data_IF_345317913837
#
_entry.id   IF_345317913837
#
_cell.length_a   1.000
_cell.length_b   1.000
_cell.length_c   1.000
_cell.angle_alpha   90.00
_cell.angle_beta   90.00
_cell.angle_gamma   90.00
#
_symmetry.space_group_name_H-M   'P 1'
#
loop_
_entity.id
_entity.type
_entity.pdbx_description
1 polymer ?
#
# COMPACT_ATOMS: atom_id res chain seq x y z
N UNK A 1 -44.15 -9.66 -8.92
CA UNK A 1 -44.04 -8.26 -9.65
C UNK A 1 -42.90 -7.89 -9.53
N UNK A 2 -41.52 -8.14 -10.45
CA UNK A 2 -40.95 -7.97 -11.06
C UNK A 2 -40.37 -6.88 -10.83
N UNK A 3 -39.74 -5.88 -10.02
CA UNK A 3 -39.24 -4.79 -10.33
C UNK A 3 -37.90 -5.17 -11.51
N UNK A 4 -38.19 -4.67 -12.74
CA UNK A 4 -37.51 -4.43 -13.92
C UNK A 4 -36.54 -3.46 -13.58
N UNK A 5 -35.51 -3.38 -13.21
CA UNK A 5 -34.46 -2.09 -13.26
C UNK A 5 -34.45 -2.11 -14.30
N UNK A 6 -34.81 -0.56 -14.42
CA UNK A 6 -34.83 0.18 -15.68
C UNK A 6 -33.08 0.47 -16.03
N UNK A 7 -33.09 -0.32 -17.01
CA UNK A 7 -31.53 0.03 -17.95
C UNK A 7 -30.86 1.47 -18.14
N UNK A 8 -32.06 2.13 -17.82
CA UNK A 8 -31.46 3.54 -18.12
C UNK A 8 -30.85 4.30 -17.05
N UNK A 9 -31.96 3.65 -16.15
CA UNK A 9 -31.31 4.41 -14.30
C UNK A 9 -29.79 4.36 -14.30
N UNK A 10 -29.23 3.65 -14.88
CA UNK A 10 -27.64 3.18 -14.38
C UNK A 10 -26.63 3.71 -15.77
N UNK A 11 -27.48 4.24 -16.59
CA UNK A 11 -26.63 4.37 -17.89
C UNK A 11 -25.85 5.29 -17.98
N UNK A 12 -25.56 6.34 -16.54
CA UNK A 12 -24.65 7.48 -16.60
C UNK A 12 -23.33 6.39 -15.53
N UNK A 13 -23.58 5.49 -15.39
CA UNK A 13 -22.28 4.59 -14.80
C UNK A 13 -21.21 4.54 -16.38
N UNK A 14 -22.16 4.06 -17.29
CA UNK A 14 -21.94 3.09 -18.47
C UNK A 14 -20.74 4.80 -19.26
N UNK A 15 -20.78 5.65 -19.16
CA UNK A 15 -21.22 6.70 -19.86
C UNK A 15 -19.77 7.60 -18.58
N UNK A 16 -19.68 7.35 -17.52
CA UNK A 16 -18.70 8.07 -17.24
C UNK A 16 -17.41 7.32 -17.17
N UNK A 17 -16.08 7.54 -17.70
CA UNK A 17 -14.79 7.39 -17.70
C UNK A 17 -14.65 6.84 -16.31
N UNK A 18 -14.31 5.39 -16.41
CA UNK A 18 -13.54 5.44 -15.19
C UNK A 18 -11.95 5.33 -14.78
N UNK A 19 -12.24 5.97 -13.39
CA UNK A 19 -10.21 6.60 -12.72
C UNK A 19 -9.39 5.83 -13.21
N UNK A 20 -8.23 6.46 -14.00
CA UNK A 20 -7.50 6.03 -14.75
C UNK A 20 -6.03 5.71 -13.52
N UNK A 21 -4.46 5.06 -13.83
CA UNK A 21 -3.44 5.53 -13.74
C UNK A 21 -2.99 6.86 -13.45
N UNK A 22 -3.55 7.85 -14.58
CA UNK A 22 -2.92 9.67 -14.72
C UNK A 22 -3.24 9.74 -12.81
N UNK A 23 -2.34 11.07 -13.26
CA UNK A 23 -2.29 12.06 -12.18
C UNK A 23 -3.96 12.54 -12.20
N UNK A 24 -4.59 12.60 -11.53
CA UNK A 24 -6.11 13.24 -11.75
C UNK A 24 -6.16 13.60 -10.17
N UNK A 25 -6.65 14.73 -10.23
CA UNK A 25 -7.36 16.03 -9.30
C UNK A 25 -8.25 15.14 -8.08
N UNK A 26 -8.09 14.69 -6.77
CA UNK A 26 -9.65 14.71 -5.93
C UNK A 26 -9.75 15.30 -4.66
N UNK A 27 -10.66 15.60 -4.27
CA UNK A 27 -11.64 16.35 -3.61
C UNK A 27 -11.62 15.70 -2.38
N UNK A 28 -11.31 16.73 -1.33
CA UNK A 28 -11.59 16.07 0.39
C UNK A 28 -13.07 16.18 0.65
N UNK A 29 -13.87 15.22 0.90
CA UNK A 29 -15.44 15.16 1.10
C UNK A 29 -15.82 15.01 2.76
N UNK A 30 -14.44 14.23 3.61
CA UNK A 30 -15.31 14.03 4.44
C UNK A 30 -14.07 13.57 5.36
N UNK A 31 -13.76 13.66 6.84
CA UNK A 31 -12.23 13.82 7.39
C UNK A 31 -13.00 12.82 8.65
N UNK A 32 -12.19 11.96 9.10
CA UNK A 32 -13.00 11.02 10.32
C UNK A 32 -11.81 10.70 11.35
N UNK A 33 -12.20 10.69 12.36
CA UNK A 33 -10.96 10.22 13.04
C UNK A 33 -11.44 8.69 14.11
N UNK A 34 -10.12 7.61 13.34
CA UNK A 34 -10.51 6.48 14.03
C UNK A 34 -10.12 5.91 14.83
N UNK A 35 -8.90 6.51 15.66
CA UNK A 35 -7.98 5.86 16.65
C UNK A 35 -7.52 7.04 16.83
N UNK A 36 -6.59 6.95 18.12
CA UNK A 36 -5.59 8.20 18.62
C UNK A 36 -4.56 8.12 16.99
N UNK A 37 -4.09 9.24 16.52
CA UNK A 37 -3.03 9.65 15.45
C UNK A 37 -3.27 8.89 14.58
N UNK A 38 -4.87 8.80 14.26
CA UNK A 38 -5.58 7.37 13.21
C UNK A 38 -6.70 8.78 12.38
N UNK A 39 -6.63 8.83 11.17
CA UNK A 39 -7.38 9.79 10.45
C UNK A 39 -7.89 8.82 9.05
N UNK A 40 -9.19 8.87 8.65
CA UNK A 40 -9.45 9.08 7.34
C UNK A 40 -9.77 9.79 6.60
N UNK A 41 -9.81 9.53 5.66
CA UNK A 41 -9.75 10.63 4.71
C UNK A 41 -10.67 10.25 2.98
N UNK A 42 -11.73 10.87 3.24
CA UNK A 42 -12.53 10.36 2.00
C UNK A 42 -12.54 11.47 0.56
N UNK A 43 -12.90 10.92 -0.31
CA UNK A 43 -12.22 11.62 -1.65
C UNK A 43 -13.26 11.44 -2.50
N UNK A 44 -13.61 12.49 -3.22
CA UNK A 44 -14.38 11.92 -4.66
C UNK A 44 -13.26 12.66 -5.61
N UNK A 45 -13.65 12.38 -7.15
CA UNK A 45 -13.08 12.99 -8.45
C UNK A 45 -13.74 14.23 -8.91
N UNK A 46 -13.21 15.11 -9.08
CA UNK A 46 -13.42 16.71 -9.54
C UNK A 46 -13.86 16.52 -10.49
N UNK A 47 -13.85 15.50 -11.15
CA UNK A 47 -14.57 14.88 -12.31
C UNK A 47 -15.75 13.94 -12.44
N UNK A 48 -16.60 13.90 -13.06
CA UNK A 48 -17.58 13.00 -13.69
C UNK A 48 -17.25 11.67 -13.50
N UNK A 49 -16.95 10.90 -12.55
CA UNK A 49 -15.87 9.07 -12.84
C UNK A 49 -16.73 8.32 -11.25
N UNK A 50 -16.25 7.61 -11.78
CA UNK A 50 -16.70 6.42 -11.06
C UNK A 50 -14.84 5.40 -10.69
N UNK A 51 -14.72 5.10 -9.41
CA UNK A 51 -13.45 4.54 -9.14
C UNK A 51 -13.77 3.07 -9.09
N UNK A 52 -12.96 2.08 -9.98
CA UNK A 52 -12.41 0.91 -10.38
C UNK A 52 -11.53 0.43 -10.24
N UNK A 53 -11.52 -0.48 -8.83
CA UNK A 53 -10.54 -0.51 -8.22
C UNK A 53 -10.65 -2.38 -7.84
N UNK A 54 -9.50 -3.46 -7.49
CA UNK A 54 -9.53 -4.38 -6.40
C UNK A 54 -9.23 -3.39 -5.13
N UNK A 55 -10.26 -4.81 -4.13
CA UNK A 55 -9.81 -4.27 -2.62
C UNK A 55 -9.04 -4.69 -2.02
N UNK A 56 -8.32 -3.94 -1.64
CA UNK A 56 -6.84 -3.65 -0.88
C UNK A 56 -5.44 -3.26 -2.02
N UNK A 57 -6.29 -2.77 -3.20
CA UNK A 57 -5.56 -1.21 -3.88
C UNK A 57 -5.00 -0.17 -3.74
N UNK A 58 -3.93 0.24 -3.97
CA UNK A 58 -3.92 1.34 -3.34
C UNK A 58 -3.29 2.47 -4.36
N UNK A 59 -3.65 4.19 -3.60
CA UNK A 59 -3.53 5.00 -4.39
C UNK A 59 -1.85 5.77 -3.71
N UNK A 60 -1.50 6.54 -5.28
CA UNK A 60 -0.59 7.53 -4.23
C UNK A 60 -1.10 9.13 -4.65
N UNK A 61 -0.86 9.28 -3.22
CA UNK A 61 -0.80 11.37 -3.25
C UNK A 61 0.06 11.94 -3.47
N UNK A 62 0.21 13.04 -3.80
CA UNK A 62 1.06 14.03 -3.96
C UNK A 62 0.70 14.95 -2.97
N UNK A 63 1.58 15.14 -2.16
CA UNK A 63 1.36 15.95 -1.04
C UNK A 63 2.26 17.55 -0.95
N UNK A 64 1.97 18.69 -0.81
CA UNK A 64 3.07 19.51 -0.38
C UNK A 64 4.22 19.37 0.22
N UNK A 65 5.20 19.29 0.09
CA UNK A 65 6.50 19.61 0.95
C UNK A 65 7.27 20.50 0.98
N UNK A 66 8.21 20.86 1.96
CA UNK A 66 9.03 21.88 1.87
C UNK A 66 10.16 22.26 0.45
N UNK A 67 10.48 20.77 0.36
CA UNK A 67 11.66 20.19 -0.77
C UNK A 67 10.88 19.85 -2.46
N UNK A 68 9.47 20.35 -2.49
CA UNK A 68 8.88 19.72 -3.39
C UNK A 68 7.56 18.72 -3.28
N UNK A 69 6.76 18.71 -4.23
CA UNK A 69 6.09 17.47 -4.22
C UNK A 69 6.18 16.42 -3.37
N UNK A 70 5.44 16.37 -2.90
CA UNK A 70 5.60 14.56 -1.90
C UNK A 70 4.53 13.30 -2.13
N UNK A 71 5.37 12.39 -3.01
CA UNK A 71 4.42 11.21 -3.31
C UNK A 71 4.56 10.35 -2.19
N UNK A 72 3.01 10.26 -1.73
CA UNK A 72 2.72 8.69 -0.55
C UNK A 72 1.85 8.10 -1.17
N UNK A 73 2.16 6.69 -0.71
CA UNK A 73 1.03 5.46 -1.27
C UNK A 73 0.17 4.95 -0.07
N UNK A 74 -1.45 5.03 0.01
CA UNK A 74 -1.83 4.75 0.88
C UNK A 74 -3.04 3.88 0.51
N UNK A 75 -2.84 2.73 0.86
CA UNK A 75 -4.19 2.09 0.75
C UNK A 75 -5.47 2.26 0.24
N UNK A 76 -6.43 2.19 -0.10
CA UNK A 76 -8.24 2.14 -0.33
C UNK A 76 -8.55 1.59 0.92
N UNK A 77 -9.16 2.00 2.18
CA UNK A 77 -9.63 1.12 3.01
C UNK A 77 -11.34 1.29 2.72
N UNK A 78 -11.82 2.01 1.95
CA UNK A 78 -12.78 1.93 1.23
C UNK A 78 -13.11 0.86 0.46
N UNK A 79 -14.80 0.47 -0.06
CA UNK A 79 -14.43 -0.95 -0.94
C UNK A 79 -14.95 -0.59 -2.00
N UNK A 80 -14.57 -0.71 -3.34
CA UNK A 80 -14.95 -1.19 -4.75
C UNK A 80 -16.43 -0.51 -4.63
N UNK A 81 -16.99 -1.68 -4.29
CA UNK A 81 -18.41 -2.02 -4.55
C UNK A 81 -19.22 -0.35 -4.20
N UNK A 82 -18.93 0.35 -3.90
CA UNK A 82 -19.34 1.95 -3.57
C UNK A 82 -18.65 2.69 -4.17
N UNK A 83 -18.57 2.81 -5.58
CA UNK A 83 -17.63 3.27 -6.69
C UNK A 83 -17.25 4.68 -6.69
N UNK A 84 -18.19 5.66 -5.64
CA UNK A 84 -17.99 7.17 -6.03
C UNK A 84 -17.49 7.97 -5.07
N UNK A 85 -16.93 7.12 -4.37
CA UNK A 85 -15.53 7.79 -3.23
C UNK A 85 -14.59 6.97 -3.07
N UNK A 86 -13.83 7.09 -2.95
CA UNK A 86 -12.56 6.66 -2.01
C UNK A 86 -11.88 6.89 -0.63
N UNK A 87 -11.66 5.98 0.08
CA UNK A 87 -10.92 6.58 1.74
C UNK A 87 -9.58 6.28 1.61
N UNK A 88 -8.65 6.41 1.72
CA UNK A 88 -7.51 6.54 2.94
C UNK A 88 -7.69 6.74 4.41
N UNK A 89 -6.93 5.29 4.52
CA UNK A 89 -7.21 5.79 6.70
C UNK A 89 -5.52 5.92 6.82
N UNK A 90 -4.49 6.36 7.10
CA UNK A 90 -3.38 6.84 7.79
C UNK A 90 -3.49 6.94 8.76
N UNK A 91 -2.38 6.46 9.74
CA UNK A 91 -1.74 6.47 11.07
C UNK A 91 -0.57 7.31 11.15
N UNK A 92 -0.45 8.64 11.57
CA UNK A 92 0.48 9.67 11.78
C UNK A 92 1.71 9.30 13.15
N UNK A 93 2.79 8.75 12.22
CA UNK A 93 3.92 8.16 12.92
C UNK A 93 4.54 9.61 12.83
N UNK A 94 5.73 9.68 14.14
CA UNK A 94 6.53 10.34 14.52
C UNK A 94 7.48 10.76 13.72
N UNK A 95 7.84 11.88 13.32
CA UNK A 95 8.70 12.09 12.36
C UNK A 95 7.90 11.71 10.59
N UNK A 96 6.92 11.37 10.80
CA UNK A 96 5.89 11.74 8.68
C UNK A 96 5.72 12.79 8.66
N UNK A 97 6.21 12.91 7.40
CA UNK A 97 6.11 14.30 6.98
C UNK A 97 5.18 14.41 6.36
N UNK A 98 4.71 13.25 5.10
CA UNK A 98 3.18 13.63 4.51
C UNK A 98 2.14 13.02 5.45
N UNK A 99 2.01 12.37 6.24
CA UNK A 99 1.07 11.95 6.84
C UNK A 99 0.66 12.93 7.91
N UNK A 100 1.68 13.32 8.44
CA UNK A 100 1.29 14.54 9.23
C UNK A 100 0.45 15.97 9.13
N UNK A 101 1.30 16.40 7.64
CA UNK A 101 0.71 17.26 6.47
C UNK A 101 -0.79 17.06 6.20
N UNK A 102 -0.84 15.66 6.15
CA UNK A 102 -2.35 15.28 5.27
C UNK A 102 -3.10 15.62 6.76
N UNK A 103 -2.52 15.79 8.48
CA UNK A 103 -3.51 15.35 9.69
C UNK A 103 -3.72 17.68 10.01
N UNK A 104 -3.11 17.73 9.93
CA UNK A 104 -2.54 19.57 10.12
C UNK A 104 -3.43 20.30 9.00
N UNK A 105 -3.53 20.10 7.87
CA UNK A 105 -3.96 20.70 6.77
C UNK A 105 -5.54 20.25 5.67
N UNK A 106 -5.23 18.86 5.52
CA UNK A 106 -6.49 18.71 4.74
C UNK A 106 -7.53 18.45 5.76
N UNK A 107 -8.69 18.94 4.75
CA UNK A 107 -9.65 19.33 5.61
C UNK A 107 -11.48 19.25 3.94
N UNK A 108 -12.18 19.38 4.30
CA UNK A 108 -13.37 19.06 3.58
C UNK A 108 -13.21 20.24 2.47
N UNK A 109 -13.28 19.86 0.95
CA UNK A 109 -12.77 21.00 0.16
C UNK A 109 -11.83 21.41 -0.71
N UNK A 110 -10.76 20.93 0.01
CA UNK A 110 -9.53 20.83 -0.18
C UNK A 110 -9.35 19.81 -1.23
N UNK A 111 -8.23 20.22 -2.09
CA UNK A 111 -8.13 19.22 -3.97
C UNK A 111 -6.65 18.67 -3.10
N UNK A 112 -6.14 17.58 -3.63
CA UNK A 112 -5.19 16.84 -3.74
C UNK A 112 -4.86 15.84 -5.22
N UNK A 113 -3.24 15.85 -5.62
CA UNK A 113 -3.20 14.88 -6.96
C UNK A 113 -3.27 13.97 -6.52
N UNK A 114 -3.65 12.79 -7.18
CA UNK A 114 -3.41 11.06 -6.90
C UNK A 114 -3.24 10.63 -8.10
N UNK A 115 -2.95 9.28 -8.04
CA UNK A 115 -2.51 8.44 -9.05
C UNK A 115 -3.15 6.89 -8.56
N UNK A 116 -3.17 5.98 -9.42
CA UNK A 116 -3.68 4.67 -9.06
C UNK A 116 -4.94 4.37 -9.70
N UNK A 117 -5.74 3.33 -9.43
CA UNK A 117 -5.20 2.42 -8.18
C UNK A 117 -3.77 1.42 -8.88
N UNK A 118 -3.59 1.07 -7.99
CA UNK A 118 -2.29 -0.71 -7.82
C UNK A 118 -1.92 -1.15 -6.84
N UNK A 119 -1.57 -2.35 -7.07
CA UNK A 119 -1.53 -3.32 -5.92
C UNK A 119 -2.02 -4.70 -6.66
N UNK A 120 -1.29 -5.77 -6.20
CA UNK A 120 -1.74 -7.16 -6.64
C UNK A 120 -2.17 -7.44 -5.03
N UNK A 121 -1.95 -7.10 -3.68
CA UNK A 121 -2.49 -7.64 -2.46
C UNK A 121 -4.11 -7.46 -2.40
N UNK A 122 -4.38 -8.65 -2.94
CA UNK A 122 -5.99 -8.58 -2.86
C UNK A 122 -6.78 -10.02 -3.21
N UNK A 123 -7.38 -10.35 -2.41
CA UNK A 123 -8.43 -11.62 -2.21
C UNK A 123 -9.30 -11.94 -3.67
N UNK A 124 -9.18 -11.19 -4.22
CA UNK A 124 -9.86 -11.35 -5.73
C UNK A 124 -8.67 -12.12 -6.66
N UNK A 125 -7.19 -11.91 -6.56
CA UNK A 125 -6.13 -12.47 -7.04
C UNK A 125 -6.18 -13.98 -6.52
N UNK A 126 -6.93 -14.47 -5.42
CA UNK A 126 -6.87 -15.40 -4.99
C UNK A 126 -8.33 -16.15 -4.06
N UNK A 127 -9.28 -16.35 -5.30
CA UNK A 127 -10.68 -16.64 -4.70
C UNK A 127 -10.66 -18.31 -3.75
N UNK A 128 -11.32 -17.84 -2.68
CA UNK A 128 -10.96 -19.10 -1.65
C UNK A 128 -12.53 -19.14 -0.84
N UNK A 129 -12.79 -20.82 -0.49
CA UNK A 129 -14.01 -20.01 0.46
C UNK A 129 -13.73 -19.64 2.06
N UNK A 130 -12.30 -19.88 2.61
CA UNK A 130 -12.51 -19.03 3.77
C UNK A 130 -11.31 -18.15 3.18
N UNK A 131 -11.36 -16.88 4.26
CA UNK A 131 -9.87 -16.35 4.26
C UNK A 131 -9.37 -16.50 5.86
N UNK A 132 -8.31 -15.88 6.07
CA UNK A 132 -7.78 -15.35 7.00
C UNK A 132 -7.47 -13.98 7.29
N UNK A 133 -7.52 -12.87 7.66
CA UNK A 133 -7.12 -11.50 7.49
C UNK A 133 -6.83 -11.61 8.73
N UNK A 134 -5.30 -11.06 8.50
CA UNK A 134 -4.34 -10.88 10.31
C UNK A 134 -3.60 -9.15 10.15
N UNK A 135 -3.80 -8.92 11.06
CA UNK A 135 -3.78 -7.40 10.53
C UNK A 135 -2.70 -6.72 11.86
N UNK A 136 -2.02 -5.46 11.58
CA UNK A 136 -1.58 -4.87 13.04
C UNK A 136 -1.23 -3.35 12.73
N UNK A 137 -1.88 -2.57 13.33
CA UNK A 137 -2.06 -0.90 13.28
C UNK A 137 -2.56 -0.71 12.07
N UNK A 138 -1.98 0.07 11.49
CA UNK A 138 -2.42 0.61 9.28
C UNK A 138 -2.66 -0.60 8.95
N UNK A 139 -1.75 -1.57 8.86
CA UNK A 139 -1.83 -2.86 8.58
C UNK A 139 -3.45 -3.57 8.24
N UNK A 140 -4.59 -2.92 8.70
CA UNK A 140 -5.97 -3.09 8.73
C UNK A 140 -6.32 -2.97 7.67
N UNK A 141 -5.83 -1.64 6.79
CA UNK A 141 -6.77 -1.34 5.64
C UNK A 141 -6.99 -2.19 4.55
N UNK A 142 -5.83 -2.51 3.85
CA UNK A 142 -6.26 -3.60 2.96
C UNK A 142 -7.52 -4.56 3.56
N UNK A 143 -7.20 -5.04 4.51
CA UNK A 143 -8.28 -6.07 5.36
C UNK A 143 -9.39 -5.35 5.47
N UNK A 144 -9.97 -4.11 5.68
CA UNK A 144 -11.40 -3.48 5.38
C UNK A 144 -11.39 -3.48 4.16
N UNK A 145 -10.89 -3.30 3.46
CA UNK A 145 -10.92 -2.72 2.07
C UNK A 145 -11.62 -4.39 1.31
N UNK A 146 -11.07 -5.37 1.83
CA UNK A 146 -11.75 -6.44 0.87
C UNK A 146 -12.84 -7.15 2.20
N UNK A 147 -12.65 -6.58 3.29
CA UNK A 147 -14.06 -7.20 4.20
C UNK A 147 -15.14 -6.32 3.79
N UNK A 148 -15.32 -5.25 3.34
CA UNK A 148 -15.86 -4.11 3.78
C UNK A 148 -16.81 -4.89 1.98
N UNK A 149 -15.80 -5.42 0.61
CA UNK A 149 -16.27 -5.75 -0.51
C UNK A 149 -16.87 -7.26 0.15
N UNK A 150 -16.96 -7.87 1.05
CA UNK A 150 -17.43 -9.25 1.08
C UNK A 150 -18.54 -9.04 1.65
N UNK A 151 -18.40 -8.39 2.46
CA UNK A 151 -19.67 -7.64 3.22
C UNK A 151 -21.01 -7.11 2.94
N UNK A 152 -20.57 -6.60 1.33
CA UNK A 152 -21.28 -5.75 0.57
C UNK A 152 -22.25 -6.72 -0.99
N UNK A 153 -20.78 -7.89 -1.37
CA UNK A 153 -21.43 -8.62 -2.31
C UNK A 153 -20.83 -9.73 -1.98
N UNK A 154 -20.71 -10.45 -1.06
CA UNK A 154 -20.40 -12.42 -0.38
C UNK A 154 -20.57 -12.20 1.05
N UNK A 155 -21.50 -12.23 1.53
CA UNK A 155 -21.82 -11.83 3.03
C UNK A 155 -22.36 -13.36 3.56
N UNK A 156 -21.76 -14.56 2.63
CA UNK A 156 -22.09 -15.45 3.15
C UNK A 156 -20.28 -16.47 3.69
N UNK A 157 -19.56 -15.82 2.97
CA UNK A 157 -17.70 -15.74 2.93
C UNK A 157 -17.69 -15.96 4.49
N UNK A 158 -16.50 -17.02 4.90
CA UNK A 158 -16.09 -17.55 5.67
C UNK A 158 -15.13 -16.54 6.37
N UNK A 159 -15.13 -15.66 6.99
CA UNK A 159 -13.80 -14.90 7.26
C UNK A 159 -13.53 -14.78 8.83
N UNK A 160 -12.35 -15.53 9.12
CA UNK A 160 -11.85 -15.30 10.27
C UNK A 160 -10.79 -13.73 10.18
N UNK A 161 -10.85 -12.29 11.23
CA UNK A 161 -10.65 -11.69 11.02
C UNK A 161 -9.59 -11.39 12.47
N UNK A 162 -8.74 -11.33 12.52
CA UNK A 162 -7.46 -11.38 13.88
C UNK A 162 -6.97 -9.92 13.68
N UNK A 163 -7.02 -8.85 14.64
CA UNK A 163 -6.43 -7.90 14.66
C UNK A 163 -5.73 -7.83 15.43
N UNK A 164 -4.54 -7.05 15.70
CA UNK A 164 -3.82 -6.63 16.81
C UNK A 164 -3.58 -5.25 17.32
N UNK A 165 -3.02 -4.46 17.79
CA UNK A 165 -3.44 -3.14 18.42
C UNK A 165 -2.20 -3.04 19.90
N UNK A 166 -2.14 -1.95 20.26
CA UNK A 166 -1.21 -2.38 21.34
C UNK A 166 -2.17 -2.01 22.31
N UNK A 167 -3.29 -1.37 22.71
CA UNK A 167 -4.21 -1.12 23.48
C UNK A 167 -5.64 -1.01 22.74
N UNK A 168 -6.59 -1.07 23.73
CA UNK A 168 -8.11 -1.12 22.96
C UNK A 168 -8.33 0.06 21.87
N UNK A 169 -7.70 0.87 22.21
CA UNK A 169 -8.29 2.17 22.05
C UNK A 169 -7.57 2.64 20.67
N UNK A 170 -6.44 2.14 20.32
CA UNK A 170 -5.85 1.93 19.22
C UNK A 170 -6.00 0.63 17.76
N UNK A 171 -7.48 0.29 18.52
CA UNK A 171 -8.07 -0.98 17.54
C UNK A 171 -8.64 -0.01 16.53
N UNK A 172 -8.31 0.05 14.90
CA UNK A 172 -8.58 0.86 14.12
C UNK A 172 -10.21 -0.02 13.40
N UNK A 173 -11.06 1.07 13.35
CA UNK A 173 -11.80 0.53 12.87
C UNK A 173 -12.97 -0.38 13.63
N UNK A 174 -12.53 0.05 14.88
CA UNK A 174 -12.92 -1.07 16.35
C UNK A 174 -14.47 -1.68 15.60
N UNK A 175 -15.29 0.04 16.08
CA UNK A 175 -17.13 -0.11 16.09
C UNK A 175 -17.36 -0.64 14.95
N UNK A 176 -16.48 -0.02 13.89
CA UNK A 176 -17.08 -0.92 12.12
C UNK A 176 -16.77 -2.43 12.50
N UNK A 177 -15.75 -3.03 12.65
CA UNK A 177 -15.81 -4.47 12.79
C UNK A 177 -16.37 -4.95 13.66
N UNK A 178 -17.11 -4.58 14.87
CA UNK A 178 -17.95 -5.33 15.79
C UNK A 178 -19.22 -5.09 14.87
N UNK A 179 -19.75 -4.00 14.54
CA UNK A 179 -20.94 -3.78 13.86
C UNK A 179 -20.81 -5.25 12.94
N UNK A 180 -19.80 -4.86 11.87
CA UNK A 180 -19.99 -5.72 10.35
C UNK A 180 -20.38 -7.55 11.57
N UNK A 181 -19.45 -7.65 12.51
CA UNK A 181 -19.62 -9.06 13.24
C UNK A 181 -21.22 -9.47 13.26
N UNK A 182 -22.13 -8.20 13.72
CA UNK A 182 -23.33 -8.96 13.83
C UNK A 182 -23.91 -8.95 12.85
N UNK A 183 -23.67 -8.49 11.86
CA UNK A 183 -24.37 -8.74 10.34
C UNK A 183 -23.95 -9.57 9.48
N UNK A 184 -22.39 -10.10 9.52
CA UNK A 184 -22.31 -10.60 8.37
C UNK A 184 -21.95 -12.16 9.18
N UNK A 185 -22.96 -13.37 8.58
CA UNK A 185 -22.53 -14.54 9.23
C UNK A 185 -21.38 -15.24 9.68
N UNK A 186 -20.45 -15.03 8.67
CA UNK A 186 -19.32 -16.08 8.35
C UNK A 186 -18.29 -14.90 8.47
N UNK A 187 -18.12 -14.03 9.57
CA UNK A 187 -17.58 -13.50 10.10
C UNK A 187 -17.33 -13.62 11.22
N UNK A 188 -15.94 -14.03 11.69
CA UNK A 188 -15.05 -14.31 13.42
C UNK A 188 -14.28 -13.06 13.44
N UNK A 189 -14.34 -12.46 14.72
CA UNK A 189 -13.55 -11.22 14.52
C UNK A 189 -12.78 -11.59 16.45
N UNK A 190 -11.04 -11.56 15.91
CA UNK A 190 -10.31 -11.81 17.29
C UNK A 190 -9.74 -10.26 17.20
N UNK A 191 -9.82 -10.15 18.50
CA UNK A 191 -8.66 -8.79 18.88
C UNK A 191 -7.81 -8.96 19.86
N UNK A 192 -6.43 -8.70 19.79
CA UNK A 192 -5.10 -8.86 20.40
C UNK A 192 -5.15 -7.36 20.92
N UNK A 193 -4.59 -6.98 22.25
CA UNK A 193 -4.22 -6.01 22.35
C UNK A 193 -2.77 -6.50 23.40
N UNK A 194 -1.69 -5.78 23.46
CA UNK A 194 -0.33 -5.71 23.90
C UNK A 194 -0.53 -5.50 25.51
N UNK A 195 -1.31 -4.30 25.78
CA UNK A 195 -1.83 -4.07 26.82
C UNK A 195 -3.05 -3.63 27.27
N UNK A 196 -3.41 -3.39 28.69
CA UNK A 196 -4.60 -3.00 29.06
C UNK A 196 -4.46 -1.39 29.15
N UNK A 197 -5.84 -0.73 28.98
CA UNK A 197 -5.52 0.72 28.71
C UNK A 197 -6.24 0.55 30.37
N UNK A 198 -6.06 2.09 30.62
CA UNK A 198 -6.69 2.91 31.53
C UNK A 198 -7.97 3.60 31.45
N UNK A 199 -8.11 3.61 30.65
CA UNK A 199 -9.27 4.51 29.50
C UNK A 199 -10.61 3.70 29.44
N UNK A 200 -10.35 2.18 29.22
CA UNK A 200 -11.63 1.43 28.99
C UNK A 200 -11.33 0.52 29.88
N UNK A 201 -12.44 -0.52 29.85
CA UNK A 201 -11.96 -2.12 30.31
C UNK A 201 -11.92 -2.80 29.36
N UNK A 202 -11.33 -3.97 29.03
CA UNK A 202 -10.96 -5.08 28.09
C UNK A 202 -10.91 -6.31 28.71
N UNK A 203 -11.74 -6.94 28.25
CA UNK A 203 -12.56 -8.06 28.00
C UNK A 203 -11.71 -9.24 26.88
N UNK A 204 -11.07 -9.01 25.91
CA UNK A 204 -10.63 -9.66 24.77
C UNK A 204 -8.89 -10.24 25.36
N UNK A 205 -8.24 -10.69 24.27
CA UNK A 205 -7.32 -11.39 24.51
C UNK A 205 -6.16 -10.42 24.67
N UNK A 206 -5.21 -10.06 25.56
CA UNK A 206 -4.30 -9.91 26.08
C UNK A 206 -2.62 -10.08 25.31
N UNK A 207 -1.86 -9.83 25.07
CA UNK A 207 -0.64 -10.27 24.40
C UNK A 207 -0.39 -9.99 23.06
N UNK A 208 0.85 -10.84 22.86
CA UNK A 208 1.18 -11.07 21.14
C UNK A 208 0.62 -11.58 20.31
N UNK A 209 0.41 -11.77 19.33
CA UNK A 209 -0.03 -13.37 18.23
C UNK A 209 1.12 -14.35 18.75
N UNK A 210 0.64 -15.40 18.95
CA UNK A 210 1.66 -16.39 19.09
C UNK A 210 1.15 -18.10 18.42
N UNK A 211 2.22 -19.38 18.32
CA UNK A 211 1.53 -20.23 17.95
C UNK A 211 0.36 -20.97 18.92
N UNK A 212 -0.13 -20.17 20.19
CA UNK A 212 -1.11 -20.43 21.23
C UNK A 212 -2.50 -19.80 20.54
N UNK A 213 -2.04 -18.79 20.28
CA UNK A 213 -3.11 -17.44 20.12
C UNK A 213 -3.81 -17.74 18.78
N UNK A 214 -3.25 -17.58 17.79
CA UNK A 214 -3.67 -17.77 15.99
C UNK A 214 -4.75 -19.30 16.22
N UNK A 215 -3.89 -20.28 16.97
CA UNK A 215 -5.08 -21.50 16.53
C UNK A 215 -6.57 -21.02 17.81
N UNK A 216 -6.46 -20.74 18.59
CA UNK A 216 -7.25 -20.16 18.93
C UNK A 216 -8.70 -19.43 18.52
N UNK A 217 -8.22 -18.17 17.62
CA UNK A 217 -8.51 -17.19 17.28
C UNK A 217 -9.19 -18.15 15.89
N UNK A 218 -8.39 -18.54 15.36
CA UNK A 218 -8.55 -19.36 13.89
C UNK A 218 -8.24 -20.79 13.72
N UNK A 219 -9.17 -21.59 13.86
CA UNK A 219 -8.76 -23.17 14.79
C UNK A 219 -8.31 -24.02 13.26
N UNK A 220 -8.98 -23.28 12.01
CA UNK A 220 -9.08 -23.91 11.11
C UNK A 220 -7.74 -23.17 10.04
N UNK A 221 -7.07 -22.32 10.65
CA UNK A 221 -6.26 -21.38 9.94
C UNK A 221 -5.17 -22.12 8.42
N UNK A 222 -5.28 -23.29 8.70
CA UNK A 222 -4.57 -24.20 7.69
C UNK A 222 -5.21 -24.32 6.05
N UNK A 223 -6.57 -24.20 6.61
CA UNK A 223 -7.75 -24.35 5.07
C UNK A 223 -8.33 -23.38 4.59
N UNK A 224 -7.43 -22.02 5.29
CA UNK A 224 -8.08 -20.59 4.93
C UNK A 224 -6.64 -19.87 4.19
N UNK A 225 -7.31 -19.19 3.35
CA UNK A 225 -6.49 -18.24 2.22
C UNK A 225 -5.60 -16.93 3.71
N UNK A 226 -4.53 -16.74 3.51
CA UNK A 226 -3.78 -15.97 4.75
C UNK A 226 -3.61 -14.65 4.11
N UNK A 227 -4.18 -13.42 4.60
CA UNK A 227 -3.85 -12.12 4.21
C UNK A 227 -3.29 -11.85 5.38
N UNK A 228 -1.67 -11.03 5.47
CA UNK A 228 -0.73 -10.57 6.39
C UNK A 228 -0.48 -9.68 6.26
N UNK A 229 -0.97 -8.00 7.13
CA UNK A 229 -0.44 -6.88 6.84
C UNK A 229 -0.28 -6.14 8.27
N UNK A 230 1.37 -5.65 8.40
CA UNK A 230 1.01 -4.77 9.63
C UNK A 230 2.68 -4.21 9.37
N UNK A 231 3.32 -3.88 10.51
CA UNK A 231 5.03 -4.04 10.66
C UNK A 231 5.43 -4.76 10.76
N UNK A 232 7.04 -5.08 10.24
CA UNK A 232 7.87 -5.71 9.55
C UNK A 232 8.35 -7.15 10.58
N UNK A 233 8.24 -6.53 11.78
CA UNK A 233 8.64 -7.66 13.01
C UNK A 233 7.15 -8.59 13.28
N UNK A 234 5.91 -7.55 12.93
CA UNK A 234 4.48 -8.52 13.29
C UNK A 234 4.32 -9.34 11.71
N UNK A 235 4.85 -8.87 10.45
CA UNK A 235 4.54 -10.03 9.65
C UNK A 235 5.52 -11.16 9.77
N UNK A 236 6.63 -10.78 9.99
CA UNK A 236 7.72 -11.51 10.27
C UNK A 236 7.48 -13.05 11.63
N UNK A 237 6.64 -12.35 12.34
CA UNK A 237 6.37 -13.34 13.67
C UNK A 237 5.06 -14.23 12.86
N UNK A 238 4.37 -13.93 12.29
CA UNK A 238 3.17 -14.30 11.49
C UNK A 238 3.82 -15.40 10.45
N UNK A 239 4.63 -15.00 9.45
CA UNK A 239 5.00 -15.43 8.74
C UNK A 239 5.70 -17.03 8.98
N UNK A 240 6.69 -17.08 10.51
CA UNK A 240 7.68 -17.78 11.01
C UNK A 240 6.70 -18.90 11.61
N UNK A 241 5.16 -18.94 12.45
CA UNK A 241 4.50 -19.60 12.81
C UNK A 241 3.93 -20.30 12.04
N UNK A 242 3.43 -19.73 11.12
CA UNK A 242 2.45 -20.70 10.01
C UNK A 242 3.53 -21.50 9.34
N UNK A 243 4.80 -21.34 9.38
CA UNK A 243 5.87 -21.87 8.83
C UNK A 243 5.69 -23.22 9.75
N UNK A 244 6.33 -22.50 10.50
CA UNK A 244 6.83 -24.12 12.15
C UNK A 244 5.07 -24.79 11.88
N UNK A 245 4.18 -23.98 11.86
CA UNK A 245 2.98 -25.01 11.96
C UNK A 245 2.46 -25.46 10.60
N UNK A 246 3.45 -25.71 9.87
CA UNK A 246 3.73 -26.35 8.62
C UNK A 246 2.24 -26.23 7.41
N UNK A 247 1.87 -24.75 7.53
CA UNK A 247 0.87 -23.98 7.03
C UNK A 247 1.73 -23.90 5.25
N UNK A 248 0.69 -24.30 4.45
CA UNK A 248 1.15 -23.98 3.04
C UNK A 248 1.47 -22.74 2.46
N UNK A 249 2.61 -22.27 2.30
CA UNK A 249 3.04 -21.20 2.53
C UNK A 249 2.35 -20.44 0.73
N UNK A 250 2.00 -21.42 0.28
CA UNK A 250 1.27 -20.50 -1.45
C UNK A 250 -0.06 -20.11 -1.04
N UNK A 251 -0.84 -20.23 -0.16
CA UNK A 251 -1.70 -19.57 0.67
C UNK A 251 -1.50 -17.90 1.48
N UNK A 252 -0.60 -17.83 1.56
CA UNK A 252 -0.10 -16.62 2.76
C UNK A 252 0.56 -15.62 1.91
N UNK A 253 -0.24 -14.75 1.49
CA UNK A 253 -0.05 -13.24 0.62
C UNK A 253 0.18 -12.08 1.89
N UNK A 254 1.36 -11.29 2.13
CA UNK A 254 1.64 -10.34 2.71
C UNK A 254 1.65 -8.75 2.06
N UNK A 255 1.93 -7.92 2.08
CA UNK A 255 1.68 -6.21 1.84
C UNK A 255 2.67 -5.43 3.16
N UNK A 256 3.45 -4.87 2.81
CA UNK A 256 4.53 -4.08 4.05
C UNK A 256 4.39 -2.55 3.40
N UNK A 257 4.09 -1.72 4.17
CA UNK A 257 4.20 -0.76 3.75
C UNK A 257 5.42 0.13 4.71
N UNK A 258 6.66 -0.44 3.96
CA UNK A 258 7.71 -0.20 4.03
C UNK A 258 8.07 1.47 4.48
N UNK A 259 9.40 1.77 5.05
CA UNK A 259 9.43 2.59 5.37
C UNK A 259 10.70 3.04 4.40
N UNK A 260 10.61 4.72 3.84
CA UNK A 260 11.21 4.95 2.94
C UNK A 260 12.44 4.74 3.46
N UNK A 261 13.59 4.00 2.94
CA UNK A 261 14.56 3.91 2.89
C UNK A 261 15.02 5.27 3.68
N UNK A 262 15.53 5.21 5.15
CA UNK A 262 16.04 6.72 5.30
C UNK A 262 17.44 6.80 4.64
N UNK A 263 17.37 7.06 3.37
CA UNK A 263 19.27 7.47 3.19
C UNK A 263 19.63 8.44 4.09
N UNK A 264 20.97 7.68 4.66
CA UNK A 264 21.76 8.55 5.45
C UNK A 264 21.94 9.78 4.92
N UNK A 265 21.57 11.07 5.69
CA UNK A 265 21.57 12.24 5.26
C UNK A 265 23.59 12.38 5.21
N UNK A 266 23.87 12.64 3.40
CA UNK A 266 25.34 12.91 3.96
C UNK A 266 25.97 13.40 4.98
N UNK A 267 27.46 13.21 4.92
CA UNK A 267 27.62 13.58 6.73
C UNK A 267 27.85 15.45 6.25
N UNK A 268 28.19 15.92 6.91
CA UNK A 268 28.56 17.43 6.96
C UNK A 268 29.97 17.40 6.37
N UNK A 269 30.28 18.34 5.13
CA UNK A 269 31.42 18.47 4.50
C UNK A 269 32.58 18.53 5.51
N UNK A 270 32.88 17.45 5.89
CA UNK A 270 34.67 17.96 6.81
C UNK A 270 35.82 18.71 5.45
N UNK A 271 36.48 19.55 6.07
CA UNK A 271 37.17 19.67 5.12
C UNK A 271 38.65 18.95 5.38
N UNK A 272 38.46 17.68 4.98
CA UNK A 272 39.98 16.84 4.69
C UNK A 272 40.25 16.44 3.58
N UNK A 273 41.69 16.69 3.14
CA UNK A 273 42.08 16.27 2.16
C UNK A 273 41.48 15.13 1.69
N UNK A 274 41.10 14.56 0.49
CA UNK A 274 40.60 13.14 -0.05
C UNK A 274 42.18 12.36 0.00
N UNK A 275 41.77 11.57 1.02
CA UNK A 275 42.09 9.90 0.72
C UNK A 275 42.08 9.29 -0.69
N UNK A 276 42.93 8.82 -1.42
CA UNK A 276 42.61 7.84 -2.83
C UNK A 276 41.91 7.33 -2.72
N UNK A 277 40.43 7.21 -3.10
CA UNK A 277 39.42 6.34 -3.23
C UNK A 277 39.48 5.03 -4.15
N UNK A 278 39.57 3.81 -4.28
CA UNK A 278 39.67 2.66 -4.52
C UNK A 278 38.93 3.11 -6.16
N UNK A 279 38.98 2.53 -7.19
CA UNK A 279 38.44 2.68 -8.62
C UNK A 279 37.51 1.86 -8.18
N UNK A 280 36.33 2.45 -7.90
CA UNK A 280 35.28 1.87 -8.13
C UNK A 280 34.59 1.71 -9.68
N UNK A 281 33.85 0.52 -10.00
CA UNK A 281 33.15 0.28 -10.88
C UNK A 281 32.05 0.75 -11.93
N UNK A 282 32.40 1.76 -12.79
CA UNK A 282 30.83 2.73 -12.56
C UNK A 282 30.38 1.97 -13.82
N UNK A 283 29.52 1.81 -14.18
CA UNK A 283 27.99 1.79 -14.76
C UNK A 283 28.14 3.01 -16.01
N UNK A 284 27.74 3.03 -16.96
CA UNK A 284 27.48 4.81 -17.68
C UNK A 284 25.88 4.18 -17.65
N UNK A 285 25.13 5.29 -17.50
CA UNK A 285 23.60 5.44 -18.08
C UNK A 285 23.36 6.85 -18.42
N UNK A 286 23.34 6.21 -20.01
CA UNK A 286 22.40 7.91 -20.54
C UNK A 286 21.27 7.97 -20.39
N UNK A 287 20.49 9.07 -20.60
CA UNK A 287 19.13 9.29 -20.13
C UNK A 287 18.84 9.97 -21.83
N UNK A 288 18.35 9.47 -22.15
CA UNK A 288 18.13 10.27 -23.54
C UNK A 288 17.41 11.43 -24.22
N UNK A 289 16.30 11.72 -23.01
CA UNK A 289 15.29 12.27 -23.08
C UNK A 289 15.58 13.50 -22.88
N UNK A 290 16.73 13.30 -21.62
CA UNK A 290 17.74 14.90 -20.99
C UNK A 290 19.08 14.61 -21.30
N UNK A 291 19.20 14.55 -22.39
CA UNK A 291 20.72 14.20 -22.83
C UNK A 291 21.71 14.39 -21.87
N UNK A 292 21.54 13.68 -20.64
CA UNK A 292 22.31 13.73 -19.53
C UNK A 292 23.42 12.28 -19.21
N UNK A 293 24.52 12.11 -19.45
CA UNK A 293 24.95 11.06 -18.56
C UNK A 293 25.63 10.69 -17.34
N UNK A 294 25.32 9.50 -16.89
CA UNK A 294 25.82 9.51 -15.35
C UNK A 294 26.70 7.99 -14.98
N UNK A 295 27.76 8.41 -14.35
CA UNK A 295 28.11 6.90 -13.93
C UNK A 295 27.20 6.35 -12.27
N UNK A 296 26.97 5.11 -12.77
CA UNK A 296 25.88 4.23 -11.62
C UNK A 296 27.16 3.14 -10.70
N UNK A 297 27.11 3.25 -9.50
CA UNK A 297 28.11 2.31 -8.81
C UNK A 297 27.17 1.31 -8.89
N UNK A 298 28.30 0.05 -8.35
CA UNK A 298 27.76 -0.94 -8.12
C UNK A 298 26.74 -1.41 -7.00
N UNK A 299 25.81 -2.04 -7.59
CA UNK A 299 24.20 -1.94 -6.26
C UNK A 299 23.65 -0.67 -6.49
N UNK A 300 23.86 0.41 -6.71
CA UNK A 300 22.58 1.14 -7.30
C UNK A 300 22.11 1.00 -8.01
N UNK A 301 20.55 1.63 -7.96
CA UNK A 301 19.46 1.60 -9.13
C UNK A 301 19.65 2.97 -10.05
N UNK A 302 18.53 2.39 -10.80
CA UNK A 302 19.09 3.38 -11.98
C UNK A 302 18.00 4.97 -11.82
N UNK A 303 17.31 4.73 -10.62
CA UNK A 303 16.64 6.16 -10.32
C UNK A 303 17.37 6.68 -9.02
N UNK A 304 18.17 5.78 -8.21
CA UNK A 304 19.72 7.23 -7.95
C UNK A 304 20.57 7.18 -8.22
N UNK A 305 20.86 6.78 -9.43
CA UNK A 305 21.69 7.38 -10.37
C UNK A 305 21.20 8.62 -11.25
N UNK A 306 20.06 8.32 -11.47
CA UNK A 306 19.56 9.68 -12.08
C UNK A 306 19.10 10.86 -11.17
N UNK A 307 18.89 10.63 -10.33
CA UNK A 307 19.03 11.86 -8.97
C UNK A 307 20.11 12.37 -8.92
N UNK A 308 21.21 12.04 -8.39
CA UNK A 308 22.66 12.42 -8.50
C UNK A 308 23.04 13.23 -9.71
N UNK A 309 22.41 12.73 -10.73
CA UNK A 309 22.74 13.43 -12.24
C UNK A 309 21.84 14.62 -12.27
N UNK A 310 20.75 14.92 -11.59
CA UNK A 310 19.70 16.03 -11.85
C UNK A 310 19.02 15.63 -12.53
N UNK A 311 18.91 13.87 -12.91
CA UNK A 311 17.56 14.11 -14.00
C UNK A 311 16.34 13.33 -13.14
N UNK A 312 15.05 13.80 -13.45
CA UNK A 312 13.79 13.65 -12.65
C UNK A 312 12.83 12.84 -13.18
N UNK A 313 12.97 11.36 -12.50
CA UNK A 313 12.32 10.07 -13.19
C UNK A 313 11.03 10.08 -11.86
N UNK A 314 9.76 10.19 -11.79
CA UNK A 314 8.69 10.43 -10.72
C UNK A 314 9.04 8.93 -10.03
N UNK A 315 8.91 9.18 -8.54
CA UNK A 315 8.74 7.88 -8.22
C UNK A 315 8.07 7.92 -6.80
N UNK A 316 7.88 6.90 -5.69
CA UNK A 316 6.70 6.87 -5.38
C UNK A 316 7.04 6.09 -4.00
N UNK A 317 6.97 4.43 -4.25
CA UNK A 317 7.39 3.66 -3.14
C UNK A 317 8.70 3.21 -2.85
N UNK A 318 9.29 3.52 -4.24
CA UNK A 318 11.25 3.27 -4.09
C UNK A 318 11.34 1.87 -4.39
N UNK A 319 10.43 0.39 -3.84
CA UNK A 319 10.68 -0.60 -3.89
C UNK A 319 9.90 -1.63 -5.03
N UNK A 320 9.44 -0.97 -6.18
CA UNK A 320 9.01 -1.68 -7.18
C UNK A 320 7.81 -2.66 -7.34
N UNK A 321 6.65 -1.30 -6.34
CA UNK A 321 5.24 -2.07 -6.24
C UNK A 321 4.10 -0.89 -7.20
N UNK A 322 5.16 0.46 -7.21
CA UNK A 322 3.38 1.02 -7.51
C UNK A 322 3.71 1.41 -8.97
N UNK A 323 4.48 0.90 -9.95
CA UNK A 323 4.93 1.44 -11.16
C UNK A 323 5.28 3.03 -11.51
N UNK A 324 5.26 3.69 -10.52
CA UNK A 324 5.53 5.21 -10.50
C UNK A 324 6.89 5.80 -11.58
N UNK A 325 7.91 5.09 -10.98
CA UNK A 325 9.05 5.48 -12.12
C UNK A 325 9.31 4.39 -12.89
N UNK A 326 8.42 3.77 -13.54
CA UNK A 326 8.12 2.99 -15.34
C UNK A 326 8.83 4.24 -16.03
N UNK A 327 10.27 3.60 -16.68
CA UNK A 327 10.62 4.17 -17.60
C UNK A 327 11.06 3.34 -18.96
N UNK A 328 11.59 3.45 -20.07
CA UNK A 328 11.41 3.02 -21.16
C UNK A 328 12.78 2.90 -21.29
N UNK A 329 13.48 1.53 -21.72
CA UNK A 329 14.95 1.22 -21.37
C UNK A 329 15.20 0.78 -23.05
N UNK A 330 16.06 1.50 -23.74
CA UNK A 330 16.42 1.30 -24.93
C UNK A 330 17.35 0.95 -25.69
N UNK A 331 18.53 0.49 -24.21
CA UNK A 331 19.38 -0.33 -24.48
C UNK A 331 20.33 -0.92 -22.89
N UNK A 332 21.25 -2.05 -23.08
CA UNK A 332 21.97 -2.13 -22.15
C UNK A 332 20.89 -3.53 -21.17
N UNK A 333 21.37 -4.12 -19.96
CA UNK A 333 21.01 -4.89 -19.03
C UNK A 333 20.84 -4.39 -17.77
N UNK A 334 19.96 -4.57 -17.35
CA UNK A 334 19.59 -4.24 -15.81
C UNK A 334 19.22 -5.52 -14.94
N UNK A 335 19.32 -5.74 -13.62
CA UNK A 335 18.64 -6.90 -12.79
C UNK A 335 17.67 -5.75 -12.14
N UNK A 336 16.50 -6.66 -12.22
CA UNK A 336 15.38 -5.90 -11.91
C UNK A 336 14.32 -6.63 -10.87
N UNK A 337 14.35 -6.47 -9.41
CA UNK A 337 13.88 -6.86 -8.49
C UNK A 337 12.23 -6.05 -7.92
N UNK A 338 11.20 -6.54 -8.99
CA UNK A 338 10.48 -6.12 -8.81
C UNK A 338 8.84 -6.63 -7.96
N UNK A 339 8.12 -6.06 -6.88
CA UNK A 339 6.82 -6.22 -6.58
C UNK A 339 5.72 -6.09 -6.95
N UNK A 340 5.23 -6.07 -8.18
CA UNK A 340 4.71 -6.46 -9.38
C UNK A 340 3.67 -5.10 -9.57
N UNK A 341 4.80 -3.85 -9.55
CA UNK A 341 4.74 -2.60 -10.43
C UNK A 341 5.06 -2.26 -11.62
N UNK A 342 5.23 -3.76 -12.31
CA UNK A 342 5.20 -3.62 -13.70
C UNK A 342 4.91 -5.00 -14.34
N UNK A 343 3.93 -4.95 -15.40
CA UNK A 343 3.85 -6.32 -16.30
C UNK A 343 4.70 -7.22 -17.04
N UNK A 344 4.40 -8.41 -17.16
CA UNK A 344 5.42 -9.07 -18.12
C UNK A 344 5.47 -8.53 -19.41
N UNK A 345 4.60 -8.29 -19.55
CA UNK A 345 4.14 -7.64 -21.24
C UNK A 345 5.32 -6.49 -21.52
N UNK A 346 5.03 -5.59 -20.18
CA UNK A 346 5.58 -4.06 -20.46
C UNK A 346 7.52 -4.51 -20.49
N UNK A 347 7.57 -5.50 -19.70
CA UNK A 347 8.98 -6.11 -19.35
C UNK A 347 9.03 -6.12 -20.48
N UNK A 348 8.96 -7.21 -21.22
CA UNK A 348 9.15 -7.54 -22.98
C UNK A 348 9.20 -5.91 -24.17
N UNK A 349 8.65 -5.49 -23.66
CA UNK A 349 8.48 -4.37 -24.63
C UNK A 349 9.96 -2.91 -23.76
N UNK A 350 10.61 -3.47 -22.74
CA UNK A 350 11.49 -3.00 -22.50
C UNK A 350 11.73 -1.71 -21.66
N UNK A 351 10.09 -1.93 -20.88
CA UNK A 351 10.32 -1.11 -19.55
C UNK A 351 10.53 -1.52 -18.42
N UNK A 352 10.96 -0.74 -17.24
CA UNK A 352 12.13 -0.76 -16.34
C UNK A 352 11.14 0.21 -15.08
N UNK A 353 11.27 -0.58 -13.84
CA UNK A 353 11.05 0.11 -12.74
C UNK A 353 12.70 0.56 -12.03
N UNK A 354 12.83 2.42 -12.34
CA UNK A 354 13.95 2.62 -12.47
C UNK A 354 14.23 2.71 -10.52
N UNK A 355 13.47 2.62 -9.87
CA UNK A 355 13.80 2.46 -8.17
C UNK A 355 14.17 0.85 -8.05
N UNK A 356 14.13 0.03 -8.63
CA UNK A 356 14.20 -1.25 -8.55
C UNK A 356 15.28 -2.13 -9.56
N UNK A 357 16.16 -1.40 -10.77
CA UNK A 357 16.33 -1.64 -11.84
C UNK A 357 18.11 -1.41 -11.15
N UNK A 358 18.77 -2.32 -11.12
CA UNK A 358 21.02 -2.68 -10.86
C UNK A 358 20.94 -2.26 -12.59
N UNK A 359 21.89 -1.46 -13.21
CA UNK A 359 22.53 -1.76 -14.11
C UNK A 359 23.60 -3.03 -14.31
N UNK A 360 23.76 -3.60 -15.29
CA UNK A 360 24.29 -4.80 -15.19
C UNK A 360 25.16 -4.41 -16.25
N UNK A 361 25.11 -3.39 -17.26
CA UNK A 361 25.63 -2.89 -19.00
C UNK A 361 25.33 -1.47 -18.50
N UNK A 362 26.59 -0.70 -19.80
CA UNK A 362 26.01 0.28 -19.70
C UNK A 362 24.44 0.56 -20.49
N UNK A 363 23.75 1.48 -20.13
CA UNK A 363 22.04 1.66 -20.31
C UNK A 363 21.53 2.72 -21.06
N UNK A 364 21.20 2.79 -21.92
CA UNK A 364 20.42 3.99 -22.53
C UNK A 364 18.77 3.80 -21.90
N UNK A 365 18.33 5.22 -21.16
CA UNK A 365 17.28 5.20 -20.89
C UNK A 365 16.42 6.43 -21.06
N UNK A 366 14.94 6.42 -22.17
CA UNK A 366 13.80 7.51 -22.13
C UNK A 366 13.64 7.90 -20.51
N UNK A 367 14.45 9.21 -20.44
CA UNK A 367 14.20 9.77 -19.30
C UNK A 367 14.42 11.57 -18.95
#
# INVERSE_FOLDING_TARGET
MNAMTDPGLYRHLDEMAPWNDRLQVLEVIGVADEAPDVKTFTFRSDVQTWFRYKPGQFVTLELPAADGPLMRTYTLSSSPSRPFSIAVTAKAQAGSVGTRWMFDNLKPGDRVKACGPAGDFTHHNHPAAKYLFVSAGSGVTPMMSMLRWLFDCAPWTDVAFVNCARRPEEIIFRKELELLGTRMPGLSLGFLVEERSSRESWFGHIGRIDAVRLPMLSPDFREREVFCCGPEPFMRAVRGMLEAAGFDMAHYHEESFGRPAVMPLPAPFSDAPPAEAPVQETVAIRFSTSDVEAGCLAGQTVLQAARAAGVRIPAACEFGLCGTCKVKKSAGEVEMSHNGGILDEEIAEGYILACCSKPLSALEIEA
#
